data_IF_502253722484
#
_entry.id   IF_502253722484
#
_cell.length_a   1.000
_cell.length_b   1.000
_cell.length_c   1.000
_cell.angle_alpha   90.00
_cell.angle_beta   90.00
_cell.angle_gamma   90.00
#
_symmetry.space_group_name_H-M   'P 1'
#
loop_
_entity.id
_entity.type
_entity.pdbx_description
1 polymer ?
#
# COMPACT_ATOMS: atom_id res chain seq x y z
N UNK A 1 -27.16 -64.76 -12.34
CA UNK A 1 -26.24 -64.32 -11.14
C UNK A 1 -24.66 -63.77 -11.65
N UNK A 2 -24.44 -62.67 -11.81
CA UNK A 2 -23.46 -61.81 -12.21
C UNK A 2 -23.56 -60.69 -11.51
N UNK A 3 -22.20 -60.50 -11.05
CA UNK A 3 -22.38 -59.14 -9.69
C UNK A 3 -22.27 -57.84 -11.08
N UNK A 4 -22.52 -56.49 -10.52
CA UNK A 4 -22.63 -55.19 -11.13
C UNK A 4 -21.33 -54.99 -11.32
N UNK A 5 -21.17 -53.94 -12.55
CA UNK A 5 -19.64 -53.07 -12.54
C UNK A 5 -19.18 -52.14 -11.20
N UNK A 6 -18.10 -52.13 -11.56
CA UNK A 6 -17.17 -50.92 -11.29
C UNK A 6 -17.46 -49.68 -11.22
N UNK A 7 -17.56 -49.20 -10.27
CA UNK A 7 -17.72 -47.70 -10.14
C UNK A 7 -16.62 -46.67 -10.63
N UNK A 8 -16.75 -45.89 -11.52
CA UNK A 8 -15.96 -44.81 -11.61
C UNK A 8 -15.66 -43.64 -11.16
N UNK A 9 -14.86 -42.91 -10.70
CA UNK A 9 -15.34 -41.88 -9.68
C UNK A 9 -15.46 -40.50 -10.92
N UNK A 10 -16.42 -40.36 -10.07
CA UNK A 10 -16.62 -38.54 -10.81
C UNK A 10 -15.72 -37.34 -9.67
N UNK A 11 -15.46 -36.08 -10.02
CA UNK A 11 -14.64 -35.47 -9.61
C UNK A 11 -15.62 -35.02 -8.36
N UNK A 12 -14.49 -34.76 -7.11
CA UNK A 12 -15.43 -34.81 -5.90
C UNK A 12 -16.00 -33.28 -6.53
N UNK A 13 -17.16 -33.00 -5.47
CA UNK A 13 -18.02 -31.98 -5.10
C UNK A 13 -17.31 -31.07 -3.61
N UNK A 14 -16.46 -30.58 -3.91
CA UNK A 14 -16.21 -29.75 -2.35
C UNK A 14 -16.76 -28.63 -2.42
N UNK A 15 -17.89 -28.55 -1.43
CA UNK A 15 -18.67 -27.43 -1.06
C UNK A 15 -18.51 -26.75 -0.32
N UNK A 16 -17.45 -25.34 -0.86
CA UNK A 16 -16.72 -24.29 -0.42
C UNK A 16 -18.16 -23.58 -0.02
N UNK A 17 -18.58 -23.24 1.37
CA UNK A 17 -19.20 -22.46 1.69
C UNK A 17 -19.47 -21.43 1.39
N UNK A 18 -19.87 -20.49 0.49
CA UNK A 18 -19.34 -19.13 0.43
C UNK A 18 -20.38 -17.75 1.68
N UNK A 19 -18.75 -17.43 2.41
CA UNK A 19 -18.81 -16.60 3.21
C UNK A 19 -19.93 -15.78 2.94
N UNK A 20 -20.88 -15.28 3.97
CA UNK A 20 -21.65 -14.35 3.40
C UNK A 20 -22.08 -12.91 3.48
N UNK A 21 -20.28 -12.72 3.34
CA UNK A 21 -20.10 -11.37 2.86
C UNK A 21 -19.90 -10.48 1.32
N UNK A 22 -20.59 -11.75 0.55
CA UNK A 22 -20.58 -11.82 -0.79
C UNK A 22 -21.79 -11.03 -1.73
N UNK A 23 -22.49 -9.91 -0.56
CA UNK A 23 -23.27 -9.81 -1.43
C UNK A 23 -23.96 -8.81 -1.57
N UNK A 24 -23.13 -7.41 -0.91
CA UNK A 24 -23.32 -6.38 -1.09
C UNK A 24 -21.63 -5.38 -1.66
N UNK A 25 -21.12 -5.58 -2.22
CA UNK A 25 -19.73 -5.54 -2.79
C UNK A 25 -19.97 -4.75 -4.05
N UNK A 26 -20.92 -4.33 -4.45
CA UNK A 26 -21.95 -4.05 -5.84
C UNK A 26 -22.06 -2.27 -5.84
N UNK A 27 -21.94 -1.77 -4.41
CA UNK A 27 -22.52 -0.10 -4.41
C UNK A 27 -21.33 0.62 -3.95
N UNK A 28 -20.17 -0.08 -3.21
CA UNK A 28 -19.23 0.46 -2.76
C UNK A 28 -18.18 0.08 -3.47
N UNK A 29 -16.88 0.00 -4.06
CA UNK A 29 -15.67 -0.58 -4.42
C UNK A 29 -14.55 0.06 -3.25
N UNK A 30 -14.87 1.44 -2.66
CA UNK A 30 -13.90 1.60 -1.75
C UNK A 30 -14.46 1.26 -0.31
N UNK A 31 -15.49 0.64 -0.20
CA UNK A 31 -15.77 0.02 1.50
C UNK A 31 -14.89 -1.14 2.24
N UNK A 32 -13.68 -1.33 1.45
CA UNK A 32 -12.51 -1.67 1.80
C UNK A 32 -11.52 -0.75 2.56
N UNK A 33 -11.32 0.49 2.11
CA UNK A 33 -10.65 1.62 2.46
C UNK A 33 -11.23 1.86 3.67
N UNK A 34 -12.36 1.42 4.60
CA UNK A 34 -12.28 1.62 5.64
C UNK A 34 -11.79 0.86 7.12
N UNK A 35 -11.06 -0.58 6.29
CA UNK A 35 -10.42 -0.98 7.20
C UNK A 35 -9.43 -1.70 7.27
N UNK A 36 -8.80 -0.17 6.95
CA UNK A 36 -7.01 0.09 7.07
C UNK A 36 -6.81 1.61 7.43
N UNK A 37 -5.58 1.81 8.22
CA UNK A 37 -5.26 3.00 7.98
C UNK A 37 -4.59 3.56 7.19
N UNK A 38 -5.14 4.11 6.42
CA UNK A 38 -4.02 4.68 5.25
C UNK A 38 -2.99 6.07 5.45
N UNK A 39 -1.65 5.46 4.96
CA UNK A 39 -0.20 6.75 4.93
C UNK A 39 0.08 7.28 3.93
N UNK A 40 -0.09 8.13 3.93
CA UNK A 40 0.93 8.60 3.05
C UNK A 40 2.80 8.91 3.28
N UNK A 41 3.04 8.81 2.19
CA UNK A 41 4.72 8.74 2.53
C UNK A 41 5.27 9.82 1.12
N UNK A 42 5.89 11.19 1.31
CA UNK A 42 5.52 11.70 0.53
C UNK A 42 7.18 12.00 -0.10
N UNK A 43 7.50 11.79 -0.98
CA UNK A 43 8.92 11.89 -1.43
C UNK A 43 9.11 13.88 -1.50
N UNK A 44 9.59 14.54 -0.34
CA UNK A 44 10.13 15.95 -0.78
C UNK A 44 12.15 15.89 -0.54
N UNK A 45 12.38 15.06 -1.59
CA UNK A 45 13.87 15.18 -1.41
C UNK A 45 14.02 16.62 -3.07
N UNK A 46 14.82 16.41 -2.94
CA UNK A 46 15.26 17.73 -4.53
C UNK A 46 15.28 17.11 -5.61
N UNK A 47 15.22 15.85 -5.90
CA UNK A 47 15.12 15.31 -7.45
C UNK A 47 13.14 16.00 -7.88
N UNK A 48 12.70 16.50 -6.08
CA UNK A 48 10.92 16.59 -6.75
C UNK A 48 10.72 17.89 -6.98
N UNK A 49 11.89 18.73 -7.18
CA UNK A 49 11.92 20.14 -7.34
C UNK A 49 11.10 20.08 -8.64
N UNK A 50 10.12 21.39 -8.79
CA UNK A 50 9.47 21.88 -10.25
C UNK A 50 7.91 20.96 -10.78
N UNK A 51 8.59 20.14 -11.54
CA UNK A 51 7.48 19.12 -12.14
C UNK A 51 6.81 18.17 -11.48
N UNK A 52 7.75 17.96 -10.79
CA UNK A 52 7.63 16.24 -10.37
C UNK A 52 6.97 16.60 -8.95
N UNK A 53 6.60 17.36 -8.03
CA UNK A 53 6.67 18.35 -6.93
C UNK A 53 4.95 18.78 -7.13
N UNK A 54 4.91 19.66 -8.38
CA UNK A 54 3.76 20.11 -8.94
C UNK A 54 2.45 18.67 -9.40
N UNK A 55 3.13 17.71 -10.19
CA UNK A 55 2.46 16.42 -10.24
C UNK A 55 2.18 16.18 -8.86
N UNK A 56 2.99 15.62 -7.71
CA UNK A 56 2.16 15.16 -6.56
C UNK A 56 1.18 15.95 -5.99
N UNK A 57 1.18 17.44 -5.90
CA UNK A 57 0.06 18.53 -5.34
C UNK A 57 -1.17 17.37 -6.29
N UNK A 58 -0.86 17.48 -7.54
CA UNK A 58 -2.37 17.23 -8.21
C UNK A 58 -2.50 15.56 -7.83
N UNK A 59 -1.63 14.84 -7.92
CA UNK A 59 -2.07 13.38 -7.43
C UNK A 59 -2.97 13.09 -6.05
N UNK A 60 -2.23 14.22 -5.07
CA UNK A 60 -3.26 14.39 -3.76
C UNK A 60 -4.54 14.87 -3.59
N UNK A 61 -4.70 16.19 -4.62
CA UNK A 61 -5.83 16.48 -4.86
C UNK A 61 -7.07 15.29 -4.99
N UNK A 62 -6.29 14.54 -5.99
CA UNK A 62 -7.20 13.36 -7.01
C UNK A 62 -7.46 12.50 -5.67
N UNK A 63 -6.31 12.10 -4.72
CA UNK A 63 -6.79 10.67 -4.16
C UNK A 63 -7.45 11.05 -2.88
N UNK A 64 -6.68 12.30 -1.94
CA UNK A 64 -7.14 12.68 -0.75
C UNK A 64 -8.68 12.50 -0.52
N UNK A 65 -9.58 13.11 -1.54
CA UNK A 65 -10.48 12.80 -1.10
C UNK A 65 -11.84 11.64 -0.92
N UNK A 66 -10.81 10.97 -1.69
CA UNK A 66 -11.63 9.51 -1.61
C UNK A 66 -11.05 8.67 -0.21
N UNK A 67 -10.05 8.79 -0.36
CA UNK A 67 -9.32 7.93 1.12
C UNK A 67 -10.02 8.56 2.19
N UNK A 68 -10.11 9.99 2.80
CA UNK A 68 -10.62 11.00 4.05
C UNK A 68 -12.36 10.52 4.13
N UNK A 69 -12.44 10.24 2.58
CA UNK A 69 -14.42 10.30 2.74
C UNK A 69 -14.88 8.86 3.14
N UNK A 70 -13.61 7.70 3.10
CA UNK A 70 -13.59 6.33 3.68
C UNK A 70 -12.82 5.82 5.08
N UNK A 71 -11.96 6.73 5.24
CA UNK A 71 -10.99 6.90 6.17
C UNK A 71 -11.68 7.45 7.79
N UNK A 72 -12.29 6.61 8.73
CA UNK A 72 -12.96 7.65 9.82
C UNK A 72 -12.07 8.11 10.83
N UNK A 73 -10.96 7.49 11.12
CA UNK A 73 -9.83 8.26 11.85
C UNK A 73 -9.43 8.99 10.93
N UNK A 74 -8.82 9.00 9.62
CA UNK A 74 -7.90 9.69 8.94
C UNK A 74 -6.74 9.35 8.25
N UNK A 75 -6.24 10.29 7.32
CA UNK A 75 -5.08 9.60 7.14
C UNK A 75 -3.75 10.17 7.59
N UNK A 76 -2.59 9.77 7.93
CA UNK A 76 -1.50 10.24 8.11
C UNK A 76 -0.43 10.50 7.43
N UNK A 77 0.53 11.46 7.19
CA UNK A 77 1.12 12.50 6.23
C UNK A 77 2.41 12.20 6.77
N UNK A 78 3.79 11.75 5.63
CA UNK A 78 4.79 11.48 5.99
C UNK A 78 5.92 12.04 5.30
N UNK A 79 6.74 12.99 5.46
CA UNK A 79 7.69 13.36 4.14
C UNK A 79 8.94 12.59 4.78
N UNK A 80 9.86 12.40 3.30
CA UNK A 80 11.21 11.62 3.24
C UNK A 80 12.20 12.75 4.44
N UNK A 81 12.18 13.62 4.26
CA UNK A 81 13.37 14.90 4.46
C UNK A 81 12.53 15.78 5.51
N UNK A 82 11.33 16.03 5.38
CA UNK A 82 10.62 17.02 6.45
C UNK A 82 10.32 16.40 7.98
N UNK A 83 10.36 17.18 9.06
CA UNK A 83 10.26 16.33 10.28
C UNK A 83 8.87 16.31 10.39
N UNK A 84 8.77 14.92 11.22
CA UNK A 84 7.66 14.31 11.11
C UNK A 84 6.34 15.45 12.38
N UNK A 85 5.05 15.35 12.35
CA UNK A 85 4.58 16.44 13.20
C UNK A 85 3.10 15.61 13.59
N UNK A 86 2.43 16.23 15.00
CA UNK A 86 1.18 15.79 15.50
C UNK A 86 0.39 16.19 14.56
N UNK A 87 0.50 17.41 13.80
CA UNK A 87 -0.67 17.93 12.71
C UNK A 87 -0.62 17.17 11.69
N UNK A 88 0.41 15.94 11.27
CA UNK A 88 0.34 15.43 9.98
C UNK A 88 -0.65 14.36 10.21
N UNK A 89 -1.13 13.52 11.36
CA UNK A 89 -1.97 12.46 11.72
C UNK A 89 -3.20 12.99 11.76
N UNK A 90 -3.51 11.67 11.46
CA UNK A 90 -5.31 11.65 11.57
C UNK A 90 -6.34 12.62 10.83
N UNK A 91 -5.52 12.94 9.55
CA UNK A 91 -6.15 14.13 8.89
C UNK A 91 -7.34 13.62 8.12
N UNK A 92 -8.18 14.27 8.31
CA UNK A 92 -9.67 14.08 7.92
C UNK A 92 -10.11 14.62 7.03
N UNK A 93 -9.75 15.52 6.44
CA UNK A 93 -9.84 16.54 5.08
C UNK A 93 -8.94 16.36 4.05
N UNK A 94 -9.36 16.75 2.89
CA UNK A 94 -8.35 16.67 2.04
C UNK A 94 -7.59 18.07 1.82
N UNK A 95 -8.15 19.52 2.06
CA UNK A 95 -8.18 20.52 2.26
C UNK A 95 -6.86 20.52 3.32
N UNK A 96 -6.80 20.18 4.23
CA UNK A 96 -5.62 19.96 5.31
C UNK A 96 -4.63 19.25 4.84
N UNK A 97 -4.60 18.14 3.84
CA UNK A 97 -3.30 17.71 3.21
C UNK A 97 -2.74 18.57 2.29
N UNK A 98 -3.68 19.18 1.41
CA UNK A 98 -3.13 20.29 0.79
C UNK A 98 -2.35 21.34 1.24
N UNK A 99 -2.76 21.89 1.77
CA UNK A 99 -2.33 22.52 2.89
C UNK A 99 -0.68 22.12 3.88
N UNK A 100 -1.09 20.97 4.28
CA UNK A 100 0.25 20.36 5.06
C UNK A 100 1.17 20.68 3.51
N UNK A 101 1.01 19.93 2.59
CA UNK A 101 1.79 19.67 1.42
C UNK A 101 2.38 21.10 1.09
N UNK A 102 1.37 22.31 1.15
CA UNK A 102 1.94 23.66 0.70
C UNK A 102 3.02 24.43 1.92
N UNK A 103 3.25 23.77 3.08
CA UNK A 103 4.23 24.53 3.93
C UNK A 103 5.82 23.87 3.50
N UNK A 104 5.51 22.55 2.90
CA UNK A 104 6.95 21.85 2.36
C UNK A 104 7.05 22.24 1.35
N UNK A 105 8.71 22.14 1.33
CA UNK A 105 9.67 22.56 -0.02
C UNK A 105 10.22 21.51 -0.52
N UNK A 106 10.44 20.68 -1.45
CA UNK A 106 11.81 19.82 -1.96
C UNK A 106 13.22 20.19 -1.29
N UNK A 107 13.81 19.46 -0.90
CA UNK A 107 15.13 19.58 -0.91
C UNK A 107 15.54 18.22 0.17
N UNK A 108 17.43 18.18 0.14
CA UNK A 108 17.67 16.50 0.54
C UNK A 108 17.53 15.69 -0.41
N UNK A 109 18.06 14.27 0.30
CA UNK A 109 18.09 13.09 -0.58
C UNK A 109 16.80 12.69 -0.42
N UNK A 110 16.70 11.22 -1.05
CA UNK A 110 15.49 9.99 -0.97
C UNK A 110 15.91 9.43 -0.40
N UNK A 111 16.50 9.19 0.87
CA UNK A 111 16.40 8.14 1.71
C UNK A 111 14.90 7.41 2.18
N UNK A 112 14.28 6.77 1.87
CA UNK A 112 13.08 6.08 1.65
C UNK A 112 13.13 5.16 2.41
N UNK A 113 14.34 4.30 2.91
CA UNK A 113 15.09 3.10 3.89
C UNK A 113 14.54 3.83 5.01
N UNK A 114 15.13 4.73 5.30
CA UNK A 114 15.01 5.32 6.98
C UNK A 114 14.01 5.70 7.16
N UNK A 115 13.13 6.41 6.64
CA UNK A 115 11.46 6.62 6.35
C UNK A 115 10.74 5.89 6.60
N UNK A 116 10.82 4.60 5.60
CA UNK A 116 9.64 3.05 6.25
C UNK A 116 10.45 2.65 7.35
N UNK A 117 11.20 2.53 8.14
CA UNK A 117 11.47 2.25 8.99
C UNK A 117 10.94 2.63 9.95
N UNK A 118 11.39 3.93 10.30
CA UNK A 118 10.66 4.97 11.21
C UNK A 118 8.86 4.61 11.42
N UNK A 119 8.23 4.21 10.45
CA UNK A 119 7.11 4.28 10.21
C UNK A 119 6.68 2.77 10.73
N UNK A 120 7.77 1.47 9.98
CA UNK A 120 7.06 0.08 9.99
C UNK A 120 7.57 -0.24 11.32
N UNK A 121 8.57 0.10 11.82
CA UNK A 121 9.04 -0.39 13.29
C UNK A 121 7.99 -0.42 14.40
N UNK A 122 7.32 1.06 14.45
CA UNK A 122 6.31 1.49 15.63
C UNK A 122 5.11 0.61 15.40
N UNK A 123 4.86 0.07 14.27
CA UNK A 123 3.47 -0.21 14.21
C UNK A 123 3.94 -2.14 13.74
N UNK A 124 4.32 -2.41 13.63
CA UNK A 124 5.19 -3.85 13.82
C UNK A 124 5.28 -4.24 15.38
N UNK A 125 5.57 -3.43 16.42
CA UNK A 125 5.76 -3.04 17.96
C UNK A 125 4.62 -3.27 18.24
N UNK A 126 3.21 -2.07 17.76
CA UNK A 126 1.83 -2.21 18.08
C UNK A 126 1.49 -3.61 17.88
N UNK A 127 1.44 -4.23 16.33
CA UNK A 127 0.94 -5.55 16.55
C UNK A 127 1.20 -6.36 17.35
N UNK A 128 2.86 -6.81 17.42
CA UNK A 128 3.22 -7.60 18.14
C UNK A 128 2.54 -7.93 19.46
N UNK A 129 1.90 -6.97 19.86
CA UNK A 129 1.69 -6.11 21.16
C UNK A 129 0.14 -6.42 21.05
N UNK A 130 -0.44 -6.34 20.37
CA UNK A 130 -2.13 -6.59 20.73
C UNK A 130 -2.39 -6.76 18.78
N UNK A 131 -2.85 -8.12 18.53
CA UNK A 131 -3.28 -7.92 17.13
C UNK A 131 -4.67 -8.00 16.54
N UNK A 132 -4.93 -8.00 17.44
CA UNK A 132 -6.43 -8.23 17.10
C UNK A 132 -7.22 -7.00 17.48
N UNK A 133 -6.30 -6.16 18.00
CA UNK A 133 -7.26 -4.65 17.76
C UNK A 133 -6.25 -3.82 16.66
N UNK A 134 -5.24 -4.12 15.65
CA UNK A 134 -4.24 -3.50 15.42
C UNK A 134 -4.96 -3.91 13.79
N UNK A 135 -5.07 -2.54 13.37
CA UNK A 135 -5.67 -2.58 12.26
C UNK A 135 -4.60 -2.26 11.13
N UNK A 136 -4.63 -3.24 9.96
CA UNK A 136 -3.66 -3.06 9.02
C UNK A 136 -3.58 -1.78 8.15
N UNK A 137 -2.05 -1.38 7.71
CA UNK A 137 -1.86 -0.34 6.62
C UNK A 137 -1.69 -0.47 5.85
N UNK A 138 -2.00 0.97 5.15
CA UNK A 138 -1.63 0.68 3.62
C UNK A 138 -0.77 2.61 3.25
N UNK A 139 0.56 2.05 3.44
CA UNK A 139 1.59 2.77 2.76
C UNK A 139 1.72 3.18 1.29
N UNK A 140 0.81 4.64 0.93
CA UNK A 140 1.16 4.89 -0.49
C UNK A 140 2.00 6.20 -0.62
N UNK A 141 3.39 5.36 -1.10
CA UNK A 141 5.01 5.98 -1.34
C UNK A 141 4.90 6.88 -2.86
N UNK A 142 4.92 7.91 -2.45
CA UNK A 142 4.83 9.09 -3.96
C UNK A 142 5.94 9.90 -4.34
N UNK A 143 7.12 9.10 -5.20
CA UNK A 143 7.83 9.51 -5.78
C UNK A 143 8.28 9.75 -7.47
N UNK A 144 9.73 10.58 -6.95
CA UNK A 144 9.84 11.13 -8.72
C UNK A 144 10.96 10.15 -9.10
N UNK A 145 11.65 9.54 -8.82
CA UNK A 145 13.08 8.79 -8.22
C UNK A 145 13.43 7.50 -7.93
N UNK A 146 14.48 6.80 -8.44
CA UNK A 146 14.96 6.11 -7.68
C UNK A 146 15.44 6.61 -6.18
N UNK A 147 15.13 5.59 -5.67
CA UNK A 147 15.57 5.90 -3.86
C UNK A 147 17.12 6.01 -3.68
N UNK A 148 17.72 6.87 -2.96
CA UNK A 148 19.59 6.95 -2.34
C UNK A 148 19.60 5.99 -1.70
N UNK A 149 19.20 5.38 -1.41
CA UNK A 149 19.03 3.77 -0.05
C UNK A 149 18.16 2.32 -0.55
N UNK A 150 18.80 1.62 0.07
CA UNK A 150 17.77 0.34 -0.13
C UNK A 150 16.59 0.26 0.26
N UNK A 151 15.37 0.36 -0.72
CA UNK A 151 14.02 -0.03 -0.06
C UNK A 151 13.64 -1.51 0.16
N UNK A 152 14.05 -2.53 -0.32
CA UNK A 152 14.00 -3.75 -0.11
C UNK A 152 13.76 -4.00 1.08
N UNK A 153 15.25 -3.81 1.62
CA UNK A 153 15.40 -4.56 2.98
C UNK A 153 14.69 -4.25 4.35
N UNK A 154 14.12 -2.37 4.39
CA UNK A 154 12.43 -2.61 5.65
C UNK A 154 11.41 -3.31 5.20
N UNK A 155 11.71 -2.84 3.84
CA UNK A 155 10.11 -4.13 3.32
C UNK A 155 9.61 -5.43 4.04
N UNK A 156 11.05 -5.95 2.87
CA UNK A 156 11.21 -7.56 3.67
C UNK A 156 11.33 -7.60 4.98
N UNK A 157 12.21 -7.12 5.59
CA UNK A 157 12.02 -7.04 7.47
C UNK A 157 10.55 -7.15 7.95
N UNK A 158 10.13 -6.34 7.27
CA UNK A 158 8.73 -6.09 7.43
C UNK A 158 7.73 -7.28 7.44
N UNK A 159 7.64 -7.85 6.14
CA UNK A 159 7.03 -9.15 5.98
C UNK A 159 7.27 -10.32 6.56
N UNK A 160 8.97 -10.55 6.70
CA UNK A 160 9.41 -11.52 7.75
C UNK A 160 8.65 -11.41 8.88
N UNK A 161 8.84 -10.20 9.78
CA UNK A 161 8.30 -10.33 10.93
C UNK A 161 6.87 -11.08 11.02
N UNK A 162 6.00 -10.07 9.92
CA UNK A 162 5.12 -10.34 10.24
C UNK A 162 3.91 -11.56 9.80
N UNK A 163 5.13 -12.56 8.69
CA UNK A 163 4.83 -13.64 8.98
C UNK A 163 5.24 -14.60 9.92
N UNK A 164 6.30 -14.74 10.86
CA UNK A 164 6.70 -14.88 11.96
C UNK A 164 5.28 -14.94 12.81
N UNK A 165 4.92 -13.97 12.83
CA UNK A 165 3.52 -13.23 13.89
C UNK A 165 2.10 -14.06 13.63
N UNK A 166 2.56 -14.82 12.47
CA UNK A 166 0.86 -15.16 11.80
C UNK A 166 -0.08 -14.15 11.51
N UNK A 167 0.15 -13.25 10.83
CA UNK A 167 -0.33 -12.23 10.92
C UNK A 167 -1.20 -12.47 9.21
N UNK A 168 -2.53 -11.92 9.21
CA UNK A 168 -2.91 -11.87 7.32
C UNK A 168 -2.19 -11.61 6.93
N UNK A 169 -2.02 -11.65 5.25
CA UNK A 169 -1.11 -11.31 3.93
C UNK A 169 -1.72 -9.95 3.75
N UNK A 170 -2.97 -9.37 4.17
CA UNK A 170 -3.41 -7.57 3.94
C UNK A 170 -3.19 -7.30 5.13
N UNK A 171 -2.33 -7.36 5.74
CA UNK A 171 -2.05 -6.72 7.18
C UNK A 171 -0.83 -5.50 7.24
N UNK A 172 -0.16 -5.60 5.50
CA UNK A 172 0.56 -4.65 5.59
C UNK A 172 0.18 -4.16 4.08
N UNK A 173 0.15 -3.11 2.96
CA UNK A 173 0.05 -2.74 1.96
C UNK A 173 0.87 -1.63 1.88
N UNK A 174 1.79 -1.84 0.40
CA UNK A 174 3.05 -0.43 0.42
C UNK A 174 2.55 -0.21 -1.26
N UNK A 175 2.25 1.07 -1.62
CA UNK A 175 2.10 1.09 -3.27
C UNK A 175 3.09 2.18 -3.28
N UNK A 176 4.19 1.66 -4.50
CA UNK A 176 4.68 2.95 -4.96
C UNK A 176 3.94 3.75 -5.94
N UNK A 177 3.81 4.91 -6.16
CA UNK A 177 2.99 5.51 -7.27
C UNK A 177 4.18 6.35 -7.65
N UNK A 178 4.67 6.10 -8.41
CA UNK A 178 5.62 7.32 -9.21
C UNK A 178 4.98 8.18 -10.07
N UNK A 179 5.31 9.65 -9.91
CA UNK A 179 5.03 10.55 -10.97
C UNK A 179 6.75 11.31 -11.39
N UNK A 180 6.49 12.24 -12.00
CA UNK A 180 7.03 12.47 -13.36
C UNK A 180 7.39 11.17 -14.11
N UNK A 181 8.26 11.12 -15.24
CA UNK A 181 8.74 10.60 -16.20
C UNK A 181 10.21 9.39 -16.72
N UNK A 182 10.74 9.56 -15.61
CA UNK A 182 11.97 9.32 -15.51
C UNK A 182 12.31 7.58 -15.84
N UNK A 183 12.86 6.98 -16.53
CA UNK A 183 12.84 5.75 -17.25
C UNK A 183 13.06 4.54 -15.73
N UNK A 184 14.58 5.53 -15.46
CA UNK A 184 15.32 4.66 -14.08
C UNK A 184 14.42 4.26 -12.96
N UNK A 185 13.71 5.17 -12.35
CA UNK A 185 12.55 5.06 -11.24
C UNK A 185 11.46 3.67 -11.57
N UNK A 186 10.95 4.08 -13.26
CA UNK A 186 10.04 2.77 -13.12
C UNK A 186 10.76 1.74 -13.02
N UNK A 187 11.70 1.26 -13.76
CA UNK A 187 12.69 0.26 -13.93
C UNK A 187 12.87 -0.47 -12.61
N UNK A 188 13.17 0.80 -11.81
CA UNK A 188 13.69 0.46 -10.26
C UNK A 188 12.50 -0.61 -9.59
N UNK A 189 11.52 0.32 -9.71
CA UNK A 189 10.29 0.08 -8.65
C UNK A 189 9.59 -1.57 -9.52
N UNK A 190 10.05 -1.50 -11.00
CA UNK A 190 9.55 -2.79 -10.93
C UNK A 190 10.22 -4.09 -10.58
N UNK A 191 11.85 -3.88 -10.87
CA UNK A 191 12.45 -4.76 -10.30
C UNK A 191 12.33 -4.77 -8.13
N UNK A 192 11.85 -4.15 -8.04
CA UNK A 192 11.63 -4.31 -6.52
C UNK A 192 10.60 -5.04 -6.13
N UNK A 193 8.98 -5.28 -7.16
CA UNK A 193 7.93 -6.10 -7.28
C UNK A 193 8.91 -7.19 -7.95
N UNK A 194 9.31 -7.64 -8.83
CA UNK A 194 9.70 -8.98 -9.32
C UNK A 194 10.46 -9.71 -8.29
N UNK A 195 11.52 -9.02 -7.16
CA UNK A 195 12.24 -9.40 -6.11
C UNK A 195 11.46 -9.81 -5.38
N UNK A 196 10.50 -9.03 -4.70
CA UNK A 196 9.41 -9.09 -3.25
C UNK A 196 8.77 -10.55 -4.27
N UNK A 197 8.00 -10.56 -4.82
CA UNK A 197 7.76 -11.80 -5.43
C UNK A 197 8.43 -13.43 -5.32
N UNK A 198 9.70 -13.29 -5.71
CA UNK A 198 10.54 -14.07 -5.68
C UNK A 198 11.03 -14.73 -4.52
N UNK A 199 10.93 -13.30 -3.09
CA UNK A 199 11.26 -13.97 -1.97
C UNK A 199 10.33 -14.60 -1.45
N UNK A 200 8.86 -14.72 -1.93
CA UNK A 200 7.61 -15.25 -0.93
C UNK A 200 7.57 -16.82 -1.67
N UNK A 201 8.34 -17.55 -3.04
CA UNK A 201 8.33 -18.63 -2.99
C UNK A 201 6.93 -19.01 -3.41
N UNK A 202 6.68 -20.47 -3.00
CA UNK A 202 5.56 -21.15 -3.71
C UNK A 202 4.18 -21.20 -2.52
N UNK A 203 4.61 -20.27 -1.71
CA UNK A 203 3.41 -19.77 -1.33
C UNK A 203 2.98 -18.53 -1.84
N UNK A 204 1.89 -18.64 -1.59
CA UNK A 204 1.29 -17.49 -2.34
C UNK A 204 1.45 -16.15 -2.19
N UNK A 205 2.21 -15.50 -3.27
CA UNK A 205 2.64 -14.23 -3.09
C UNK A 205 2.11 -13.00 -2.30
N UNK A 206 2.58 -12.73 -0.86
CA UNK A 206 2.14 -11.44 -0.32
C UNK A 206 2.25 -10.73 -1.10
N UNK A 207 1.23 -10.38 -2.18
CA UNK A 207 0.63 -9.12 -2.78
C UNK A 207 1.19 -7.65 -1.91
N UNK A 208 2.51 -7.40 -1.43
CA UNK A 208 2.39 -6.37 -0.53
C UNK A 208 2.84 -5.05 -1.01
N UNK A 209 3.47 -5.27 -1.68
CA UNK A 209 4.35 -4.20 -3.09
C UNK A 209 3.36 -3.99 -4.40
N UNK A 210 2.51 -2.73 -4.26
CA UNK A 210 2.25 -2.68 -5.55
C UNK A 210 3.16 -1.21 -6.59
N UNK A 211 3.59 -1.24 -7.72
CA UNK A 211 3.72 0.46 -8.11
C UNK A 211 3.09 0.44 -9.65
N UNK A 212 2.14 1.76 -9.20
CA UNK A 212 1.49 2.30 -9.82
C UNK A 212 2.05 3.70 -10.50
N UNK A 213 2.03 3.52 -12.09
CA UNK A 213 2.58 5.64 -12.57
C UNK A 213 1.23 6.54 -12.39
N UNK A 214 1.89 7.71 -12.52
CA UNK A 214 0.92 8.68 -12.41
C UNK A 214 0.60 8.86 -13.75
N UNK A 215 -0.12 8.42 -14.47
CA UNK A 215 -0.91 8.68 -15.87
C UNK A 215 -1.78 9.35 -16.25
N UNK A 216 -3.02 10.27 -15.07
CA UNK A 216 -4.03 10.83 -15.25
C UNK A 216 -4.69 10.38 -15.21
N UNK A 217 -4.85 8.75 -15.30
CA UNK A 217 -6.33 8.42 -16.22
C UNK A 217 -6.94 7.38 -15.11
N UNK A 218 -6.73 6.88 -14.16
CA UNK A 218 -7.09 5.67 -13.45
C UNK A 218 -6.92 6.48 -11.58
N UNK A 219 -7.32 7.26 -10.95
CA UNK A 219 -6.95 7.71 -8.90
C UNK A 219 -7.81 6.28 -8.59
N UNK A 220 -7.91 5.30 -9.21
CA UNK A 220 -8.73 4.34 -8.32
C UNK A 220 -7.58 2.94 -8.43
N UNK A 221 -6.98 3.10 -9.14
CA UNK A 221 -5.96 2.14 -9.44
C UNK A 221 -4.88 2.27 -8.02
N UNK A 222 -4.76 3.42 -7.90
CA UNK A 222 -3.86 4.37 -6.73
C UNK A 222 -4.19 4.39 -5.00
N UNK A 223 -5.13 4.01 -5.02
CA UNK A 223 -6.04 3.48 -3.55
C UNK A 223 -6.41 2.28 -3.19
N UNK A 224 -6.63 1.41 -4.37
CA UNK A 224 -6.84 -0.23 -4.45
C UNK A 224 -6.38 -1.11 -5.18
N UNK A 225 -4.76 -0.71 -5.20
CA UNK A 225 -3.79 -1.79 -5.63
C UNK A 225 -3.58 -3.17 -5.13
N UNK A 226 -3.82 -3.94 -6.32
CA UNK A 226 -4.28 -5.88 -5.61
C UNK A 226 -5.24 -5.80 -3.98
N UNK A 227 -5.52 -5.01 -3.51
CA UNK A 227 -5.98 -4.93 -1.42
C UNK A 227 -7.74 -5.88 -1.96
N UNK A 228 -8.37 -6.07 -3.55
CA UNK A 228 -9.07 -6.75 -4.36
C UNK A 228 -8.75 -8.19 -4.75
N UNK A 229 -9.16 -9.05 -3.95
CA UNK A 229 -8.65 -10.65 -4.63
C UNK A 229 -9.25 -10.49 -5.60
N UNK A 230 -8.54 -10.68 -7.47
CA UNK A 230 -9.52 -10.67 -8.75
C UNK A 230 -10.37 -12.22 -8.47
N UNK A 231 -11.42 -11.34 -9.10
CA UNK A 231 -12.59 -12.77 -9.37
C UNK A 231 -12.52 -13.83 -10.37
#
# INVERSE_FOLDING_TARGET
NEPPPLYTPGPAKNAVTPMPYLASTADNPYAFLKTFDTIFLIDDSGSMAGRSWRETGKALETITPICTTHDADGIDIYFLNHPDSTMYKNVCSAATVIEIFQTVRPGGATLTRQRLNQILRPYLNRYKANPDNTKPINIIVITDGEPSDDVESPIIAAVMKLDELEAPAWQLGIQFFQVGKEPGAREHLKQLDDRLAELAGDNEPKDIVDTVPFSGADPYRVCLGYMIPEI
#
